data_IF_934460358976
#
_entry.id   IF_934460358976
#
_cell.length_a   1.000
_cell.length_b   1.000
_cell.length_c   1.000
_cell.angle_alpha   90.00
_cell.angle_beta   90.00
_cell.angle_gamma   90.00
#
_symmetry.space_group_name_H-M   'P 1'
#
loop_
_entity.id
_entity.type
_entity.pdbx_description
1 polymer ?
#
# COMPACT_ATOMS: atom_id res chain seq x y z
N UNK A 1 16.67 -28.52 24.64
CA UNK A 1 16.85 -28.19 23.33
C UNK A 1 15.80 -26.85 22.78
N UNK A 2 15.34 -26.02 23.70
CA UNK A 2 14.53 -25.01 23.93
C UNK A 2 15.37 -23.83 23.20
N UNK A 3 16.77 -23.36 24.15
CA UNK A 3 16.71 -22.35 24.18
C UNK A 3 17.76 -21.90 22.45
N UNK A 4 17.99 -23.23 21.65
CA UNK A 4 18.01 -22.84 20.30
C UNK A 4 17.13 -22.78 19.34
N UNK A 5 16.10 -23.56 19.79
CA UNK A 5 14.65 -22.89 19.01
C UNK A 5 14.29 -21.48 19.36
N UNK A 6 14.82 -21.12 20.77
CA UNK A 6 13.83 -19.66 21.31
C UNK A 6 15.39 -18.70 20.53
N UNK A 7 16.64 -19.65 20.17
CA UNK A 7 17.63 -18.25 19.87
C UNK A 7 17.28 -18.30 18.11
N UNK A 8 16.61 -19.33 17.34
CA UNK A 8 16.47 -18.77 16.56
C UNK A 8 15.02 -18.46 15.84
N UNK A 9 14.07 -18.36 17.01
CA UNK A 9 12.93 -17.64 16.62
C UNK A 9 13.12 -15.89 17.05
N UNK A 10 14.32 -15.71 17.87
CA UNK A 10 14.97 -14.52 17.70
C UNK A 10 15.82 -14.05 16.54
N UNK A 11 16.43 -14.87 15.76
CA UNK A 11 16.84 -14.85 14.60
C UNK A 11 15.81 -14.65 13.29
N UNK A 12 14.72 -14.43 13.47
CA UNK A 12 13.53 -14.88 12.50
C UNK A 12 13.34 -13.42 11.75
N UNK A 13 14.49 -13.17 11.06
CA UNK A 13 13.88 -12.65 9.41
C UNK A 13 12.53 -12.32 8.91
N UNK A 14 11.54 -12.00 10.46
CA UNK A 14 10.18 -11.25 9.63
C UNK A 14 10.33 -9.98 9.10
N UNK A 15 11.41 -9.00 9.72
CA UNK A 15 11.54 -7.74 9.31
C UNK A 15 12.19 -7.63 7.87
N UNK A 16 13.21 -8.91 7.23
CA UNK A 16 13.24 -8.85 6.13
C UNK A 16 12.80 -9.49 4.74
N UNK A 17 12.21 -10.55 5.32
CA UNK A 17 10.97 -10.98 4.42
C UNK A 17 9.67 -9.80 4.25
N UNK A 18 9.15 -9.51 5.20
CA UNK A 18 8.15 -8.46 5.13
C UNK A 18 9.31 -7.14 4.05
N UNK A 19 10.15 -6.84 4.74
CA UNK A 19 10.72 -6.14 3.05
C UNK A 19 10.75 -6.27 1.94
N UNK A 20 11.32 -7.53 1.89
CA UNK A 20 11.10 -8.35 0.48
C UNK A 20 9.80 -8.54 -0.11
N UNK A 21 8.52 -8.75 0.69
CA UNK A 21 7.33 -9.06 0.54
C UNK A 21 6.85 -7.39 0.05
N UNK A 22 7.26 -6.30 0.83
CA UNK A 22 7.08 -4.97 0.83
C UNK A 22 7.57 -4.38 -0.91
N UNK A 23 9.15 -4.76 -1.16
CA UNK A 23 9.38 -4.55 -2.43
C UNK A 23 9.26 -5.57 -3.43
N UNK A 24 8.89 -6.48 -3.50
CA UNK A 24 7.97 -7.39 -4.15
C UNK A 24 6.84 -6.42 -4.70
N UNK A 25 5.85 -6.20 -3.84
CA UNK A 25 4.70 -5.51 -3.45
C UNK A 25 4.49 -4.12 -4.43
N UNK A 26 5.93 -3.34 -4.36
CA UNK A 26 5.81 -1.88 -4.78
C UNK A 26 6.18 -2.07 -6.33
N UNK A 27 7.34 -3.02 -6.71
CA UNK A 27 7.69 -3.87 -8.11
C UNK A 27 6.08 -3.59 -8.87
N UNK A 28 5.65 -4.65 -8.48
CA UNK A 28 4.09 -5.49 -8.93
C UNK A 28 2.82 -4.10 -8.81
N UNK A 29 3.52 -3.10 -7.88
CA UNK A 29 1.78 -2.05 -7.94
C UNK A 29 2.55 -0.93 -9.18
N UNK A 30 4.01 -0.99 -9.12
CA UNK A 30 4.37 0.17 -10.24
C UNK A 30 3.58 -0.89 -11.65
N UNK A 31 3.74 -1.52 -11.87
CA UNK A 31 3.20 -2.64 -13.50
C UNK A 31 1.52 -2.33 -13.33
N UNK A 32 0.81 -2.41 -12.38
CA UNK A 32 -0.35 -2.90 -11.81
C UNK A 32 -1.92 -1.48 -12.26
N UNK A 33 -0.83 -0.63 -11.74
CA UNK A 33 -1.58 0.64 -11.98
C UNK A 33 -2.08 1.11 -12.93
N UNK A 34 -1.87 0.88 -13.94
CA UNK A 34 -2.49 0.58 -14.95
C UNK A 34 -3.96 0.51 -15.19
N UNK A 35 -3.87 -0.95 -14.91
CA UNK A 35 -5.05 -1.94 -14.93
C UNK A 35 -5.72 -1.67 -14.14
N UNK A 36 -7.26 -1.62 -14.71
CA UNK A 36 -8.40 -1.78 -13.70
C UNK A 36 -9.00 -2.36 -12.33
N UNK A 37 -7.95 -3.51 -11.83
CA UNK A 37 -7.79 -3.94 -11.11
C UNK A 37 -7.25 -3.12 -9.84
N UNK A 38 -6.30 -2.39 -9.81
CA UNK A 38 -5.80 -1.58 -8.96
C UNK A 38 -6.39 -1.09 -8.16
N UNK A 39 -7.90 -0.32 -8.42
CA UNK A 39 -8.81 -0.36 -7.10
C UNK A 39 -9.11 -1.20 -6.05
N UNK A 40 -9.37 -2.75 -6.77
CA UNK A 40 -9.20 -3.45 -6.08
C UNK A 40 -8.41 -4.35 -5.23
N UNK A 41 -7.13 -4.00 -5.53
CA UNK A 41 -5.92 -4.04 -4.52
C UNK A 41 -5.98 -3.21 -3.26
N UNK A 42 -6.52 -1.78 -4.20
CA UNK A 42 -6.76 -0.87 -2.73
C UNK A 42 -7.55 -1.61 -1.69
N UNK A 43 -8.60 -1.89 -2.17
CA UNK A 43 -9.53 -2.39 -1.03
C UNK A 43 -9.05 -3.44 -0.53
N UNK A 44 -7.70 -4.15 -0.99
CA UNK A 44 -7.76 -5.04 -0.13
C UNK A 44 -6.79 -5.20 0.43
N UNK A 45 -5.54 -4.05 0.28
CA UNK A 45 -4.54 -3.81 1.36
C UNK A 45 -5.57 -2.74 2.42
N UNK A 46 -6.99 -1.80 2.26
CA UNK A 46 -7.53 -0.89 3.47
C UNK A 46 -7.97 -2.44 4.17
N UNK A 47 -8.51 -3.59 3.63
CA UNK A 47 -9.36 -4.64 4.73
C UNK A 47 -8.45 -5.50 5.10
N UNK A 48 -6.80 -5.72 4.60
CA UNK A 48 -6.19 -6.73 5.34
C UNK A 48 -5.05 -6.53 6.19
N UNK A 49 -4.72 -5.16 6.17
CA UNK A 49 -4.08 -4.41 6.72
C UNK A 49 -4.51 -3.88 8.09
N UNK A 50 -3.65 -3.85 9.81
CA UNK A 50 -4.14 -3.26 10.58
C UNK A 50 -3.85 -1.58 10.88
N UNK A 51 -4.15 -0.89 11.33
CA UNK A 51 -3.96 0.38 11.43
C UNK A 51 -2.21 0.75 11.65
N UNK A 52 -1.90 -0.47 12.55
CA UNK A 52 -0.14 -0.05 13.07
C UNK A 52 0.89 -0.38 11.84
N UNK A 53 0.26 -1.18 10.57
CA UNK A 53 0.96 -1.74 9.60
C UNK A 53 0.47 -0.91 8.35
N UNK A 54 1.17 0.58 8.73
CA UNK A 54 0.81 1.41 7.15
C UNK A 54 1.79 1.84 6.05
N UNK A 55 2.41 0.34 6.06
CA UNK A 55 3.91 0.34 5.19
C UNK A 55 3.05 -0.48 3.72
N UNK A 56 1.92 -0.94 3.32
CA UNK A 56 1.64 -1.68 2.52
C UNK A 56 0.60 -0.16 1.85
N UNK A 57 -0.57 0.24 2.70
CA UNK A 57 -1.18 1.60 2.34
C UNK A 57 0.11 2.61 1.92
N UNK A 58 0.71 2.98 2.65
CA UNK A 58 1.65 3.68 2.12
C UNK A 58 2.37 3.56 0.96
N UNK A 59 3.02 2.73 0.57
CA UNK A 59 2.90 2.34 -0.75
C UNK A 59 1.77 2.53 -1.98
N UNK A 60 0.71 1.99 -1.75
CA UNK A 60 -0.21 2.48 -2.16
C UNK A 60 -0.96 3.68 -2.92
N UNK A 61 -0.78 4.46 -1.47
CA UNK A 61 -1.24 5.69 -1.32
C UNK A 61 -0.05 7.12 -2.50
N UNK A 62 1.40 6.43 -2.28
CA UNK A 62 2.29 6.77 -2.91
C UNK A 62 1.88 6.13 -4.18
N UNK A 63 1.99 5.32 -4.94
CA UNK A 63 1.79 4.98 -6.30
C UNK A 63 0.04 5.81 -6.75
N UNK A 64 -0.67 5.50 -5.99
CA UNK A 64 -2.00 6.61 -6.53
C UNK A 64 -1.74 7.93 -6.94
N UNK A 65 -0.86 8.29 -5.98
CA UNK A 65 -0.31 10.01 -6.18
C UNK A 65 0.27 10.38 -6.77
N UNK A 66 1.51 9.22 -7.14
CA UNK A 66 2.52 9.72 -8.60
C UNK A 66 1.64 9.68 -9.69
N UNK A 67 -0.07 8.76 -9.72
CA UNK A 67 -0.65 8.57 -11.16
C UNK A 67 -1.28 9.44 -10.58
N UNK A 68 -1.67 10.13 -10.51
CA UNK A 68 -3.07 11.07 -9.48
C UNK A 68 -3.78 11.70 -10.98
N UNK A 69 -3.09 12.22 -11.44
CA UNK A 69 -3.35 12.34 -13.11
C UNK A 69 -4.33 11.66 -14.14
N UNK A 70 -3.55 10.74 -13.78
CA UNK A 70 -4.08 9.51 -15.27
C UNK A 70 -5.04 8.36 -14.16
N UNK A 71 -4.71 8.39 -13.25
CA UNK A 71 -5.93 7.36 -12.33
C UNK A 71 -7.58 8.10 -11.83
N UNK A 72 -6.99 9.62 -12.42
CA UNK A 72 -8.37 10.53 -12.00
C UNK A 72 -8.97 10.47 -13.39
N UNK A 73 -8.40 10.22 -14.49
CA UNK A 73 -9.65 10.09 -15.38
C UNK A 73 -10.45 8.79 -16.09
N UNK A 74 -10.21 7.93 -15.20
CA UNK A 74 -10.85 6.91 -14.71
C UNK A 74 -11.95 6.54 -13.48
N UNK A 75 -12.97 6.27 -14.60
CA UNK A 75 -14.38 6.57 -13.27
C UNK A 75 -14.47 5.05 -12.18
N UNK A 76 -13.47 3.64 -12.32
CA UNK A 76 -13.30 2.94 -11.54
C UNK A 76 -12.53 3.74 -10.24
N UNK A 77 -11.76 4.61 -10.67
CA UNK A 77 -10.87 5.03 -9.31
C UNK A 77 -11.59 6.31 -8.77
N UNK A 78 -12.62 6.65 -9.51
CA UNK A 78 -13.58 7.16 -8.71
C UNK A 78 -14.52 6.29 -7.82
N UNK A 79 -14.76 5.68 -8.25
CA UNK A 79 -15.76 4.81 -7.57
C UNK A 79 -15.05 4.51 -6.02
N UNK A 80 -13.85 4.26 -6.60
CA UNK A 80 -13.31 4.03 -4.87
C UNK A 80 -12.84 5.27 -4.23
N UNK A 81 -12.89 6.08 -4.89
CA UNK A 81 -13.03 7.75 -3.95
C UNK A 81 -14.13 7.81 -3.41
N UNK A 82 -15.37 7.72 -4.17
CA UNK A 82 -16.46 7.93 -3.77
C UNK A 82 -17.27 6.94 -2.38
N UNK A 83 -16.34 5.74 -2.61
CA UNK A 83 -16.77 4.89 -0.94
C UNK A 83 -15.82 5.41 -0.29
N UNK A 84 -14.90 6.39 0.14
CA UNK A 84 -14.52 7.10 1.44
C UNK A 84 -13.95 6.01 2.18
N UNK A 85 -13.58 6.26 3.41
CA UNK A 85 -12.86 5.56 4.11
C UNK A 85 -11.46 6.42 4.06
N UNK A 86 -10.42 5.24 5.23
CA UNK A 86 -8.90 5.70 5.39
C UNK A 86 -8.29 6.40 4.08
N UNK A 87 -8.31 5.62 3.10
CA UNK A 87 -7.93 5.85 1.92
C UNK A 87 -7.99 6.93 1.48
N UNK A 88 -9.18 7.44 1.54
CA UNK A 88 -9.29 8.78 0.87
C UNK A 88 -8.66 9.87 1.63
N UNK A 89 -8.78 9.43 2.86
CA UNK A 89 -8.20 10.21 4.18
C UNK A 89 -6.56 10.56 4.03
N UNK A 90 -5.61 9.07 3.76
CA UNK A 90 -4.44 8.97 3.29
C UNK A 90 -3.99 9.65 2.04
N UNK A 91 -4.58 9.20 0.64
CA UNK A 91 -4.52 9.63 -0.22
C UNK A 91 -4.39 11.30 -0.25
N UNK A 92 -5.34 12.25 0.02
CA UNK A 92 -6.16 13.45 0.71
C UNK A 92 -4.47 13.79 1.01
N UNK A 93 -3.83 13.37 1.98
CA UNK A 93 -3.17 13.93 2.64
C UNK A 93 -1.72 13.51 2.28
N UNK A 94 -1.63 12.52 0.74
CA UNK A 94 -0.24 12.80 0.50
C UNK A 94 -0.78 13.57 -0.81
N UNK A 95 -1.69 13.96 -1.18
CA UNK A 95 -1.79 14.69 -2.60
C UNK A 95 -1.06 16.19 -2.13
N UNK A 96 -1.52 16.63 -0.70
CA UNK A 96 -1.25 17.99 -0.19
C UNK A 96 0.26 18.08 0.11
N UNK A 97 0.83 17.21 0.73
CA UNK A 97 2.41 17.34 0.91
C UNK A 97 2.86 17.44 -0.38
N UNK A 98 2.56 16.69 -1.71
CA UNK A 98 3.50 16.66 -3.01
C UNK A 98 2.97 17.81 -3.82
N UNK A 99 2.51 18.88 -2.94
CA UNK A 99 2.09 20.45 -3.54
C UNK A 99 3.22 21.22 -2.87
N UNK A 100 3.97 20.71 -1.74
CA UNK A 100 4.98 21.96 -1.11
C UNK A 100 5.74 21.69 -1.40
N UNK A 101 6.41 20.76 -2.26
CA UNK A 101 7.86 20.70 -2.53
C UNK A 101 7.81 21.25 -4.35
#
# INVERSE_FOLDING_TARGET
KDLRVYALADMFFLEDLKALALEKFKRNLEELWMSDSFPECVREVYKSTYERDRALRSVVVEVAATHAHDLGSKEIFKDLICEGGDFVVDYFEKLLYNRTK
#
